data_IF_327500532955
#
_entry.id   IF_327500532955
#
_cell.length_a   1.000
_cell.length_b   1.000
_cell.length_c   1.000
_cell.angle_alpha   90.00
_cell.angle_beta   90.00
_cell.angle_gamma   90.00
#
_symmetry.space_group_name_H-M   'P 1'
#
loop_
_entity.id
_entity.type
_entity.pdbx_description
1 polymer ?
#
# COMPACT_ATOMS: atom_id res chain seq x y z
N UNK A 1 -6.93 20.24 15.26
CA UNK A 1 -5.98 20.82 14.42
C UNK A 1 -4.99 19.62 13.75
N UNK A 2 -5.02 19.43 13.01
CA UNK A 2 -4.47 18.05 11.97
C UNK A 2 -2.84 18.49 12.53
N UNK A 3 -2.51 17.54 12.55
CA UNK A 3 -1.22 17.54 13.25
C UNK A 3 0.00 17.48 11.69
N UNK A 4 -0.19 18.40 10.50
CA UNK A 4 0.27 17.83 9.18
C UNK A 4 1.73 17.54 9.53
N UNK A 5 2.72 18.40 10.64
CA UNK A 5 4.03 17.63 10.33
C UNK A 5 3.76 16.30 10.68
N UNK A 6 3.84 15.66 11.82
CA UNK A 6 3.57 14.62 11.70
C UNK A 6 2.49 13.56 10.45
N UNK A 7 1.92 13.69 10.03
CA UNK A 7 1.09 12.96 8.80
C UNK A 7 1.98 13.37 7.80
N UNK A 8 3.11 14.11 7.44
CA UNK A 8 3.82 13.73 6.72
C UNK A 8 5.78 13.30 7.15
N UNK A 9 5.61 12.91 7.63
CA UNK A 9 6.65 11.94 8.67
C UNK A 9 5.90 10.42 8.32
N UNK A 10 4.92 10.53 8.70
CA UNK A 10 4.49 9.06 9.18
C UNK A 10 4.26 8.61 7.13
N UNK A 11 3.95 9.50 6.12
CA UNK A 11 3.88 9.41 4.91
C UNK A 11 5.11 9.02 4.06
N UNK A 12 6.19 9.62 4.66
CA UNK A 12 7.80 9.04 4.22
C UNK A 12 8.05 7.57 4.43
N UNK A 13 7.54 7.75 5.87
CA UNK A 13 8.28 6.53 6.87
C UNK A 13 7.72 5.15 5.89
N UNK A 14 6.59 5.21 5.75
CA UNK A 14 5.51 4.00 5.47
C UNK A 14 5.82 4.41 4.12
N UNK A 15 6.08 5.06 3.01
CA UNK A 15 6.59 5.27 1.74
C UNK A 15 8.39 4.23 1.79
N UNK A 16 9.19 4.50 2.84
CA UNK A 16 10.86 3.64 2.44
C UNK A 16 10.07 1.88 3.06
N UNK A 17 8.95 1.88 4.21
CA UNK A 17 8.74 0.85 4.70
C UNK A 17 8.48 0.09 3.17
N UNK A 18 7.48 0.58 2.41
CA UNK A 18 6.60 0.56 1.23
C UNK A 18 7.18 -0.57 -0.30
N UNK A 19 8.06 0.38 -0.06
CA UNK A 19 9.58 0.62 -1.04
C UNK A 19 10.30 -1.04 -0.32
N UNK A 20 10.62 -1.16 0.04
CA UNK A 20 11.47 -2.54 0.85
C UNK A 20 10.29 -3.84 0.74
N UNK A 21 9.18 -3.44 1.29
CA UNK A 21 8.35 -4.63 1.07
C UNK A 21 8.17 -4.98 -0.71
N UNK A 22 7.86 -4.29 -1.30
CA UNK A 22 7.66 -4.24 -2.96
C UNK A 22 8.74 -5.08 -3.28
N UNK A 23 9.84 -4.15 -2.86
CA UNK A 23 11.37 -5.31 -3.58
C UNK A 23 11.80 -6.35 -3.10
N UNK A 24 11.10 -7.16 -1.90
CA UNK A 24 11.17 -8.10 -1.72
C UNK A 24 10.03 -8.96 -2.18
N UNK A 25 9.20 -8.49 -2.24
CA UNK A 25 7.84 -9.30 -2.86
C UNK A 25 8.38 -9.33 -4.31
N UNK A 26 8.84 -8.26 -5.16
CA UNK A 26 9.54 -8.36 -6.65
C UNK A 26 9.97 -9.51 -6.84
N UNK A 27 11.14 -10.42 -5.84
CA UNK A 27 11.98 -11.54 -6.11
C UNK A 27 10.87 -12.79 -5.98
N UNK A 28 10.17 -13.34 -5.17
CA UNK A 28 9.18 -13.86 -5.39
C UNK A 28 8.20 -13.97 -6.69
N UNK A 29 7.73 -12.74 -6.50
CA UNK A 29 6.63 -12.60 -7.95
C UNK A 29 7.01 -12.54 -8.98
N UNK A 30 8.69 -12.15 -9.31
CA UNK A 30 9.70 -11.57 -10.92
C UNK A 30 8.74 -12.42 -12.14
N UNK A 31 8.26 -14.12 -11.76
CA UNK A 31 7.97 -14.83 -13.14
C UNK A 31 6.64 -14.57 -13.67
N UNK A 32 6.16 -13.79 -12.51
CA UNK A 32 4.82 -13.59 -13.30
C UNK A 32 4.70 -12.50 -14.34
N UNK A 33 6.07 -11.13 -13.90
CA UNK A 33 6.11 -10.19 -14.71
C UNK A 33 6.49 -10.17 -15.77
N UNK A 34 7.58 -11.27 -15.85
CA UNK A 34 8.53 -11.54 -17.35
C UNK A 34 7.30 -12.58 -17.91
N UNK A 35 6.62 -13.36 -17.76
CA UNK A 35 5.49 -14.03 -18.80
C UNK A 35 5.07 -13.35 -19.82
N UNK A 36 5.21 -14.14 -20.63
CA UNK A 36 4.34 -13.35 -21.93
C UNK A 36 2.94 -13.00 -22.07
N UNK A 37 2.15 -14.20 -21.52
CA UNK A 37 0.93 -14.25 -20.88
C UNK A 37 0.17 -13.11 -20.65
N UNK A 38 0.72 -12.68 -19.85
CA UNK A 38 0.25 -11.38 -18.77
C UNK A 38 0.53 -9.76 -19.35
N UNK A 39 1.86 -9.83 -20.52
CA UNK A 39 2.24 -8.62 -21.26
C UNK A 39 1.46 -7.36 -21.21
N UNK A 40 0.13 -7.71 -21.51
CA UNK A 40 -1.10 -6.97 -22.34
C UNK A 40 -1.57 -6.31 -21.06
N UNK A 41 -1.45 -6.89 -19.60
CA UNK A 41 -2.06 -6.55 -18.38
C UNK A 41 -1.94 -5.32 -17.48
N UNK A 42 -0.62 -5.06 -17.83
CA UNK A 42 0.58 -4.29 -17.37
C UNK A 42 0.02 -2.79 -17.98
N UNK A 43 0.02 -1.69 -17.35
CA UNK A 43 0.26 -0.06 -17.79
C UNK A 43 1.12 -0.26 -18.74
N UNK A 44 0.91 1.06 -19.76
CA UNK A 44 1.74 1.55 -20.59
C UNK A 44 3.34 2.06 -19.84
N UNK A 45 2.64 2.44 -18.33
CA UNK A 45 3.50 3.48 -17.53
C UNK A 45 4.67 1.99 -16.87
N UNK A 46 4.27 0.88 -16.59
CA UNK A 46 4.94 -0.27 -15.94
C UNK A 46 5.94 -0.74 -17.24
N UNK A 47 5.10 -0.80 -18.47
CA UNK A 47 5.74 -1.61 -19.45
C UNK A 47 5.19 -0.77 -21.42
N UNK A 48 5.57 0.33 -21.13
CA UNK A 48 5.39 0.75 -22.85
C UNK A 48 5.73 -0.14 -23.77
N UNK A 49 6.78 -1.08 -23.88
CA UNK A 49 7.15 -2.41 -24.70
C UNK A 49 7.46 -3.46 -23.78
N UNK A 50 7.35 -4.41 -24.01
CA UNK A 50 7.52 -5.90 -23.87
C UNK A 50 9.09 -5.91 -23.22
N UNK A 51 9.00 -6.15 -22.07
CA UNK A 51 10.23 -5.75 -21.52
C UNK A 51 10.27 -5.31 -19.69
N UNK A 52 12.37 -4.90 -19.45
CA UNK A 52 11.78 -4.30 -18.02
C UNK A 52 10.99 -3.12 -18.23
N UNK A 53 10.53 -2.87 -16.61
CA UNK A 53 10.19 -1.39 -16.59
C UNK A 53 10.59 -0.16 -16.73
N UNK A 54 10.84 0.89 -17.35
CA UNK A 54 11.81 2.35 -17.31
C UNK A 54 12.02 2.69 -16.04
N UNK A 55 12.93 3.47 -15.42
CA UNK A 55 13.00 3.95 -14.02
C UNK A 55 12.30 4.62 -13.99
N UNK A 56 11.40 5.73 -14.57
CA UNK A 56 10.38 6.63 -14.71
C UNK A 56 8.97 5.99 -13.41
N UNK A 57 9.14 4.57 -13.93
CA UNK A 57 7.95 3.38 -13.22
C UNK A 57 8.68 3.73 -11.91
N UNK A 58 9.92 3.26 -11.62
CA UNK A 58 10.36 3.65 -10.28
C UNK A 58 9.69 4.64 -9.52
N UNK A 59 10.25 5.98 -10.62
CA UNK A 59 9.67 7.61 -9.87
C UNK A 59 8.23 7.91 -9.72
N UNK A 60 7.95 7.07 -10.34
CA UNK A 60 6.10 6.99 -9.92
C UNK A 60 6.00 5.94 -9.02
N UNK A 61 6.54 4.82 -8.81
CA UNK A 61 5.93 3.88 -7.64
C UNK A 61 6.31 4.85 -6.43
N UNK A 62 7.01 5.53 -6.32
CA UNK A 62 7.77 6.52 -5.25
C UNK A 62 6.41 7.39 -4.53
N UNK A 63 6.27 8.03 -5.90
CA UNK A 63 5.09 8.99 -5.83
C UNK A 63 3.74 8.65 -5.61
N UNK A 64 3.58 7.38 -6.01
CA UNK A 64 2.08 7.05 -5.68
C UNK A 64 1.96 6.22 -4.27
N UNK A 65 3.09 5.32 -3.93
CA UNK A 65 2.94 5.25 -2.20
C UNK A 65 3.41 6.64 -1.71
N UNK A 66 3.53 7.36 -1.72
CA UNK A 66 3.55 8.93 -0.98
C UNK A 66 2.45 9.56 -1.02
N UNK A 67 2.27 9.65 -1.94
CA UNK A 67 0.25 9.68 -2.29
C UNK A 67 -0.68 9.04 -1.06
N UNK A 68 -0.20 7.93 -1.42
CA UNK A 68 -1.27 6.91 -0.48
C UNK A 68 -0.73 6.89 0.78
N UNK A 69 0.27 7.18 1.33
CA UNK A 69 0.26 6.75 2.41
C UNK A 69 0.43 8.12 3.01
N UNK A 70 0.53 9.40 2.43
CA UNK A 70 -0.24 10.52 2.98
C UNK A 70 -1.72 10.73 3.36
N UNK A 71 -2.34 10.35 2.03
CA UNK A 71 -3.97 9.64 2.51
C UNK A 71 -4.35 8.90 3.59
N UNK A 72 -3.83 7.80 3.65
CA UNK A 72 -4.11 6.98 4.86
C UNK A 72 -3.61 7.22 6.04
N UNK A 73 -2.73 8.22 6.26
CA UNK A 73 -2.22 9.06 7.50
C UNK A 73 -3.15 10.06 8.02
N UNK A 74 -3.75 10.71 6.83
CA UNK A 74 -4.33 12.16 7.12
C UNK A 74 -5.74 11.19 7.43
N UNK A 75 -6.15 10.24 7.19
CA UNK A 75 -7.52 9.12 7.48
C UNK A 75 -7.73 8.94 8.95
N UNK A 76 -6.32 7.89 9.17
CA UNK A 76 -6.01 8.05 10.67
C UNK A 76 -5.95 9.53 11.59
N UNK A 77 -5.56 10.58 11.17
CA UNK A 77 -5.54 11.48 11.98
C UNK A 77 -7.11 12.50 12.26
N UNK A 78 -7.95 11.77 11.12
CA UNK A 78 -9.79 12.73 11.03
C UNK A 78 -10.06 10.77 12.15
N UNK A 79 -9.57 10.18 11.97
CA UNK A 79 -10.70 8.79 11.64
C UNK A 79 -10.19 8.21 13.30
N UNK A 80 -9.11 8.52 13.74
CA UNK A 80 -8.23 7.40 14.80
C UNK A 80 -8.95 7.61 15.68
N UNK A 81 -9.45 8.78 16.66
CA UNK A 81 -10.73 8.89 17.72
C UNK A 81 -11.63 7.62 17.54
N UNK A 82 -12.31 7.56 16.87
CA UNK A 82 -12.99 6.72 17.02
C UNK A 82 -12.85 5.20 17.38
N UNK A 83 -10.97 4.97 16.80
CA UNK A 83 -10.98 3.26 17.30
C UNK A 83 -10.51 3.72 18.82
N UNK A 84 -11.65 2.55 19.60
CA UNK A 84 -11.46 2.96 21.30
C UNK A 84 -10.54 2.06 21.39
N UNK A 85 -8.74 2.20 21.26
CA UNK A 85 -7.93 1.80 21.99
C UNK A 85 -6.92 2.42 22.76
N UNK A 86 -6.59 1.99 23.66
CA UNK A 86 -5.58 2.98 24.76
C UNK A 86 -4.12 2.64 24.32
N UNK A 87 -3.62 1.38 23.98
CA UNK A 87 -2.48 0.91 23.64
C UNK A 87 -2.36 1.41 21.58
N UNK A 88 -1.26 2.55 21.58
CA UNK A 88 -1.10 2.69 20.18
C UNK A 88 -0.88 1.82 19.25
N UNK A 89 -0.10 0.31 19.72
CA UNK A 89 0.06 -0.10 18.75
C UNK A 89 -1.22 -1.24 18.22
N UNK A 90 -2.43 -1.36 19.34
CA UNK A 90 -3.78 -1.99 19.02
C UNK A 90 -4.26 -1.43 18.45
N UNK A 91 -4.58 0.39 18.52
CA UNK A 91 -4.95 1.14 17.97
C UNK A 91 -4.33 1.25 16.29
N UNK A 92 -3.77 0.85 16.52
CA UNK A 92 -2.67 1.60 14.89
C UNK A 92 -3.22 0.06 14.09
N UNK A 93 -2.74 -1.31 14.76
CA UNK A 93 -3.71 -2.24 14.41
C UNK A 93 -4.74 -2.68 13.94
N UNK A 94 -6.00 -2.24 14.66
CA UNK A 94 -7.38 -2.20 14.39
C UNK A 94 -7.40 -0.94 13.05
N UNK A 95 -7.12 -0.24 13.36
CA UNK A 95 -7.41 0.78 12.16
C UNK A 95 -6.78 0.36 10.82
N UNK A 96 -5.41 -0.32 10.68
CA UNK A 96 -4.78 -0.81 9.89
C UNK A 96 -5.59 -2.29 9.04
N UNK A 97 -6.28 -2.82 10.52
CA UNK A 97 -7.14 -3.53 9.40
C UNK A 97 -8.12 -3.06 8.81
N UNK A 98 -9.08 -2.17 9.48
CA UNK A 98 -10.23 -1.74 9.25
C UNK A 98 -10.06 -1.14 7.69
N UNK A 99 -9.20 -0.37 7.36
CA UNK A 99 -8.86 0.33 6.08
C UNK A 99 -8.63 -0.75 5.19
N UNK A 100 -7.96 -2.26 5.49
CA UNK A 100 -7.63 -3.13 4.58
C UNK A 100 -8.66 -3.91 4.33
N UNK A 101 -9.56 -4.23 5.10
CA UNK A 101 -10.81 -4.63 4.96
C UNK A 101 -11.83 -3.82 3.89
N UNK A 102 -12.02 -2.39 4.17
CA UNK A 102 -12.89 -1.45 3.32
C UNK A 102 -12.15 -1.47 2.00
N UNK A 103 -10.92 -1.18 2.27
CA UNK A 103 -10.59 -0.77 0.65
C UNK A 103 -9.58 -1.96 0.10
N UNK A 104 -8.58 -2.24 0.94
CA UNK A 104 -7.66 -3.60 0.39
C UNK A 104 -8.79 -5.06 -0.22
N UNK A 105 -9.43 -5.60 0.63
CA UNK A 105 -10.48 -6.51 0.03
C UNK A 105 -11.04 -6.30 -1.20
N UNK A 106 -11.83 -4.70 -0.80
CA UNK A 106 -12.89 -4.58 -2.23
C UNK A 106 -11.70 -4.27 -3.17
N UNK A 107 -10.57 -3.39 -3.62
CA UNK A 107 -9.80 -3.42 -4.49
C UNK A 107 -9.13 -4.87 -4.94
N UNK A 108 -9.16 -5.48 -4.34
CA UNK A 108 -8.29 -6.98 -4.57
C UNK A 108 -9.56 -7.45 -5.49
N UNK A 109 -10.21 -7.56 -4.91
CA UNK A 109 -11.88 -8.17 -5.34
C UNK A 109 -11.97 -7.81 -6.91
N UNK A 110 -11.68 -6.10 -7.16
CA UNK A 110 -12.09 -5.41 -8.42
C UNK A 110 -11.15 -6.07 -9.44
N UNK A 111 -10.13 -5.83 -8.77
CA UNK A 111 -9.04 -6.41 -9.41
C UNK A 111 -8.68 -8.04 -10.45
N UNK A 112 -9.90 -8.44 -8.64
CA UNK A 112 -9.85 -10.17 -10.00
C UNK A 112 -10.83 -10.15 -10.92
N UNK A 113 -11.66 -9.28 -10.95
CA UNK A 113 -12.76 -9.24 -11.74
C UNK A 113 -13.04 -8.52 -12.64
N UNK A 114 -11.53 -7.43 -12.91
CA UNK A 114 -11.47 -6.92 -14.25
C UNK A 114 -10.21 -6.96 -14.67
N UNK A 115 -8.98 -7.39 -14.08
CA UNK A 115 -7.92 -7.67 -14.47
C UNK A 115 -7.41 -9.34 -14.91
N UNK A 116 -7.31 -9.86 -16.02
CA UNK A 116 -6.77 -11.02 -16.37
C UNK A 116 -5.32 -11.48 -15.84
N UNK A 117 -5.30 -11.33 -14.45
CA UNK A 117 -3.87 -11.69 -14.01
C UNK A 117 -4.29 -13.07 -12.67
N UNK A 118 -2.66 -13.71 -12.45
CA UNK A 118 -2.84 -15.35 -11.84
C UNK A 118 -3.38 -14.83 -10.53
N UNK A 119 -4.19 -15.88 -9.66
CA UNK A 119 -4.76 -15.31 -8.84
C UNK A 119 -3.44 -15.15 -7.64
N UNK A 120 -2.59 -16.31 -7.82
CA UNK A 120 -1.56 -16.57 -7.10
C UNK A 120 -0.63 -15.01 -6.81
N UNK A 121 -0.61 -14.34 -7.44
CA UNK A 121 -0.20 -13.03 -7.62
C UNK A 121 -0.89 -12.04 -6.76
N UNK A 122 -2.27 -11.66 -7.40
CA UNK A 122 -3.52 -11.37 -6.52
C UNK A 122 -3.16 -11.57 -5.18
N UNK A 123 -2.89 -12.83 -4.83
CA UNK A 123 -3.00 -13.25 -3.34
C UNK A 123 -1.61 -12.71 -2.47
N UNK A 124 -0.28 -12.76 -3.43
CA UNK A 124 0.39 -12.09 -2.95
C UNK A 124 0.46 -10.64 -2.72
N UNK A 125 0.06 -9.88 -3.62
CA UNK A 125 -0.36 -8.16 -3.52
C UNK A 125 -1.50 -8.49 -2.20
N UNK A 126 -2.27 -9.11 -2.04
CA UNK A 126 -3.35 -8.92 -0.93
C UNK A 126 -2.49 -8.60 0.31
N UNK A 127 -1.83 -9.82 0.40
CA UNK A 127 -0.81 -10.46 1.86
C UNK A 127 0.08 -9.09 2.26
N UNK A 128 0.61 -8.65 0.96
CA UNK A 128 1.76 -7.77 1.34
C UNK A 128 1.35 -6.09 1.78
N UNK A 129 0.08 -6.34 0.75
CA UNK A 129 -0.81 -5.10 1.50
C UNK A 129 -1.50 -4.99 2.82
N UNK A 130 -2.29 -6.20 3.12
CA UNK A 130 -2.24 -6.35 4.77
C UNK A 130 -1.39 -6.08 5.49
N UNK A 131 0.23 -6.62 5.35
CA UNK A 131 0.90 -6.11 5.69
C UNK A 131 1.27 -4.52 6.27
N UNK A 132 1.47 -4.22 5.04
CA UNK A 132 1.79 -2.62 5.12
C UNK A 132 0.32 -2.17 5.78
N UNK A 133 -0.85 -2.13 5.17
CA UNK A 133 -1.67 -1.56 6.13
C UNK A 133 -1.83 -1.64 7.70
N UNK A 134 -1.20 -2.69 8.60
CA UNK A 134 -1.19 -3.05 9.59
C UNK A 134 0.32 -2.03 10.25
N UNK A 135 1.10 -2.12 9.61
CA UNK A 135 2.68 -1.43 9.84
C UNK A 135 2.08 0.28 9.90
N UNK A 136 1.57 0.21 8.76
CA UNK A 136 1.13 1.49 8.42
C UNK A 136 0.03 2.44 9.89
N UNK A 137 -0.58 1.61 9.67
CA UNK A 137 -1.60 1.81 10.99
C UNK A 137 -1.06 1.91 12.56
N UNK A 138 -0.23 0.84 12.83
CA UNK A 138 0.86 1.11 13.89
C UNK A 138 1.80 2.57 13.84
N UNK A 139 2.33 2.77 12.56
CA UNK A 139 3.18 4.15 11.98
C UNK A 139 2.68 4.89 12.82
N UNK A 140 1.22 5.22 11.90
CA UNK A 140 0.32 6.78 12.75
C UNK A 140 -0.05 6.34 13.24
N UNK A 141 -0.59 5.78 14.31
CA UNK A 141 -1.18 5.61 15.15
C UNK A 141 0.16 6.02 16.81
N UNK A 142 1.48 5.90 16.27
CA UNK A 142 2.46 6.31 17.22
C UNK A 142 2.94 7.55 16.84
N UNK A 143 2.79 8.38 15.82
CA UNK A 143 3.44 9.53 15.20
C UNK A 143 2.13 10.63 15.52
N UNK A 144 1.20 10.51 15.20
CA UNK A 144 -0.28 11.40 14.95
C UNK A 144 -1.58 11.25 16.18
N UNK A 145 -1.73 11.97 17.31
CA UNK A 145 -2.60 12.37 17.76
C UNK A 145 -3.91 12.73 16.76
N UNK A 146 -4.91 11.89 16.89
CA UNK A 146 -6.31 11.70 16.02
C UNK A 146 -6.93 12.96 16.66
N UNK A 147 -7.95 13.66 16.28
CA UNK A 147 -8.99 14.80 16.03
C UNK A 147 -9.85 14.22 16.78
#
# INVERSE_FOLDING_TARGET
MVDWKNVGIAAVAMTVVAQVVHTLESIFTMGYYSDPNYFSTWSKLMMPTAGPPPASFFAYSIAFALVGWALFSFAYAKLGSAVKEKDAIWKGLKFGALVFLVAGIPGTLTMYLLINIPVALLVSWMLSGLALYLVGGIVAAKLIKPE
#
